data_IF_197994199251
#
_entry.id   IF_197994199251
#
_cell.length_a   1.000
_cell.length_b   1.000
_cell.length_c   1.000
_cell.angle_alpha   90.00
_cell.angle_beta   90.00
_cell.angle_gamma   90.00
#
_symmetry.space_group_name_H-M   'P 1'
#
loop_
_entity.id
_entity.type
_entity.pdbx_description
1 polymer ?
#
# COMPACT_ATOMS: atom_id res chain seq x y z
N UNK A 1 -18.63 9.02 -3.29
CA UNK A 1 -17.57 9.47 -4.13
C UNK A 1 -16.55 10.52 -3.19
N UNK A 2 -17.83 11.46 -2.97
CA UNK A 2 -16.69 12.76 -2.10
C UNK A 2 -16.36 12.32 -0.53
N UNK A 3 -17.50 11.16 -0.02
CA UNK A 3 -17.94 11.00 1.14
C UNK A 3 -16.37 9.90 1.75
N UNK A 4 -16.11 9.30 0.44
CA UNK A 4 -14.66 8.35 0.27
C UNK A 4 -13.60 8.97 0.10
N UNK A 5 -13.54 10.19 0.39
CA UNK A 5 -12.23 10.62 0.60
C UNK A 5 -12.44 11.80 1.88
N UNK A 6 -13.54 12.40 1.73
CA UNK A 6 -13.11 13.10 3.27
C UNK A 6 -13.55 12.35 4.31
N UNK A 7 -14.68 11.52 4.69
CA UNK A 7 -14.68 10.82 5.67
C UNK A 7 -13.28 10.38 6.22
N UNK A 8 -12.53 9.25 5.86
CA UNK A 8 -11.52 8.94 6.54
C UNK A 8 -10.17 9.82 6.75
N UNK A 9 -10.24 11.23 5.77
CA UNK A 9 -9.27 12.32 5.55
C UNK A 9 -9.75 12.62 7.44
N UNK A 10 -11.25 13.26 7.60
CA UNK A 10 -11.66 14.25 8.68
C UNK A 10 -11.43 13.29 10.26
N UNK A 11 -11.67 11.44 9.52
CA UNK A 11 -11.65 10.76 10.67
C UNK A 11 -10.02 10.95 11.36
N UNK A 12 -8.97 10.88 10.49
CA UNK A 12 -7.92 10.66 11.16
C UNK A 12 -7.49 12.19 11.31
N UNK A 13 -7.88 13.38 10.79
CA UNK A 13 -7.51 14.83 11.40
C UNK A 13 -7.91 14.77 12.69
N UNK A 14 -9.31 14.48 13.28
CA UNK A 14 -10.14 14.51 14.47
C UNK A 14 -9.24 13.15 15.55
N UNK A 15 -8.65 12.44 15.09
CA UNK A 15 -7.58 11.56 15.75
C UNK A 15 -6.34 12.04 15.76
N UNK A 16 -5.47 12.81 14.87
CA UNK A 16 -4.67 13.67 15.00
C UNK A 16 -5.11 14.83 16.22
N UNK A 17 -6.10 15.69 16.17
CA UNK A 17 -6.53 16.35 16.95
C UNK A 17 -6.67 16.00 18.52
N UNK A 18 -7.10 14.77 18.53
CA UNK A 18 -7.23 14.38 20.27
C UNK A 18 -6.16 14.01 20.77
N UNK A 19 -4.96 14.09 20.34
CA UNK A 19 -3.60 13.48 20.49
C UNK A 19 -3.08 15.23 20.45
N UNK A 20 -3.31 16.08 20.04
CA UNK A 20 -2.56 17.41 20.04
C UNK A 20 -1.86 17.72 19.07
N UNK A 21 -2.01 17.08 17.53
CA UNK A 21 -1.94 17.44 16.66
C UNK A 21 -2.83 18.03 15.59
N UNK A 22 -2.10 19.05 14.87
CA UNK A 22 -2.69 19.80 14.71
C UNK A 22 -1.74 20.78 13.48
N UNK A 23 -2.13 21.71 12.47
CA UNK A 23 -1.23 22.85 11.90
C UNK A 23 -0.68 23.93 12.89
N UNK A 24 0.32 24.13 13.34
CA UNK A 24 0.83 25.48 14.12
C UNK A 24 1.07 24.81 15.53
N UNK A 25 0.38 23.56 15.91
CA UNK A 25 1.18 22.70 17.28
C UNK A 25 2.24 22.60 18.04
N UNK A 26 2.45 22.39 18.95
CA UNK A 26 4.10 22.32 19.23
C UNK A 26 3.97 20.18 19.21
N UNK A 27 3.02 19.60 19.04
CA UNK A 27 3.03 18.50 18.72
C UNK A 27 2.77 18.06 17.10
N UNK A 28 3.56 17.47 16.02
CA UNK A 28 3.80 17.03 14.89
C UNK A 28 3.62 15.76 14.63
N UNK A 29 2.65 15.41 13.52
CA UNK A 29 2.94 14.27 12.87
C UNK A 29 4.37 13.48 12.04
N UNK A 30 5.65 14.10 13.04
CA UNK A 30 7.23 13.91 12.41
C UNK A 30 7.21 12.84 13.96
N UNK A 31 7.00 11.76 14.04
CA UNK A 31 7.71 10.72 14.39
C UNK A 31 8.81 9.55 13.92
N UNK A 32 9.40 9.46 14.91
CA UNK A 32 10.83 8.35 14.53
C UNK A 32 11.54 9.07 13.06
N UNK A 33 11.55 8.53 12.14
CA UNK A 33 12.56 8.99 10.93
C UNK A 33 11.94 10.58 9.97
N UNK A 34 10.10 10.27 10.47
CA UNK A 34 9.79 11.88 9.62
C UNK A 34 10.37 12.59 10.16
N UNK A 35 11.08 12.79 11.53
CA UNK A 35 11.30 14.07 12.61
C UNK A 35 12.92 14.25 11.74
N UNK A 36 13.73 12.82 11.63
CA UNK A 36 14.84 13.44 11.53
C UNK A 36 15.62 13.34 9.70
N UNK A 37 14.77 12.91 9.09
CA UNK A 37 14.94 12.79 7.55
C UNK A 37 14.07 13.48 7.00
N UNK A 38 13.02 12.66 7.03
CA UNK A 38 11.38 12.78 6.18
C UNK A 38 11.82 14.59 5.74
N UNK A 39 11.35 15.18 6.97
CA UNK A 39 10.93 16.62 6.73
C UNK A 39 11.97 17.45 6.16
N UNK A 40 13.17 16.60 6.77
CA UNK A 40 14.39 17.45 5.84
C UNK A 40 14.60 17.54 4.26
N UNK A 41 13.98 16.24 3.96
CA UNK A 41 14.35 15.38 2.50
C UNK A 41 13.21 16.38 1.54
N UNK A 42 11.65 16.71 2.71
CA UNK A 42 10.79 17.75 1.65
C UNK A 42 11.47 18.89 1.53
N UNK A 43 11.89 19.73 2.61
CA UNK A 43 12.19 20.75 2.75
C UNK A 43 13.79 21.15 1.81
N UNK A 44 14.47 19.66 0.95
CA UNK A 44 15.37 20.30 0.50
C UNK A 44 14.84 20.06 -1.42
N UNK A 45 13.45 19.30 -1.58
CA UNK A 45 12.42 18.61 -2.43
C UNK A 45 12.24 20.36 -3.29
N UNK A 46 11.77 20.64 -2.08
CA UNK A 46 11.16 22.31 -2.06
C UNK A 46 12.58 23.32 -2.74
N UNK A 47 13.70 23.15 -2.20
CA UNK A 47 14.71 23.95 -2.84
C UNK A 47 15.40 23.23 -4.13
N UNK A 48 15.13 22.03 -4.94
CA UNK A 48 15.43 21.84 -5.44
C UNK A 48 14.06 22.41 -6.65
N UNK A 49 13.25 22.40 -6.44
CA UNK A 49 11.93 22.62 -7.03
C UNK A 49 12.07 23.82 -7.45
N UNK A 50 12.71 24.74 -6.45
CA UNK A 50 12.74 26.66 -6.44
C UNK A 50 14.24 26.76 -7.43
N UNK A 51 14.62 25.75 -8.03
CA UNK A 51 16.03 26.02 -8.78
C UNK A 51 17.30 26.43 -7.62
N UNK A 52 17.13 26.26 -6.64
CA UNK A 52 17.97 26.28 -5.36
C UNK A 52 19.34 25.03 -5.36
N UNK A 53 18.63 23.75 -5.80
CA UNK A 53 19.75 23.03 -6.27
C UNK A 53 19.58 21.97 -6.94
N UNK A 54 20.81 20.94 -7.92
CA UNK A 54 20.43 20.03 -8.96
C UNK A 54 19.34 19.39 -8.63
N UNK A 55 18.67 18.25 -9.57
CA UNK A 55 18.13 17.19 -9.66
C UNK A 55 18.71 16.15 -9.28
N UNK A 56 19.85 16.41 -9.93
CA UNK A 56 20.98 14.85 -9.86
C UNK A 56 21.74 14.80 -8.92
N UNK A 57 22.62 15.73 -8.04
CA UNK A 57 23.36 15.95 -6.89
C UNK A 57 23.35 16.90 -5.64
N UNK A 58 22.99 16.37 -4.38
CA UNK A 58 22.97 17.82 -3.35
C UNK A 58 24.25 17.52 -2.87
N UNK A 59 24.55 18.82 -2.47
CA UNK A 59 25.69 19.23 -1.75
C UNK A 59 24.95 19.34 0.01
N UNK A 60 24.07 19.41 -0.05
CA UNK A 60 23.67 19.75 1.09
C UNK A 60 23.24 18.48 2.35
N UNK A 61 24.04 17.31 1.53
CA UNK A 61 23.85 16.11 2.61
C UNK A 61 25.32 15.43 2.58
N UNK A 62 25.91 15.54 4.41
CA UNK A 62 27.59 15.00 4.00
C UNK A 62 28.33 16.38 3.60
N UNK A 63 29.11 14.57 2.44
CA UNK A 63 29.44 15.08 1.52
C UNK A 63 29.08 15.22 0.13
N UNK A 64 28.14 14.83 -0.17
CA UNK A 64 27.34 15.20 -0.97
C UNK A 64 26.75 13.67 -1.35
N UNK A 65 26.15 13.72 -1.92
CA UNK A 65 24.63 12.46 -2.03
C UNK A 65 24.21 12.62 -3.75
N UNK A 66 24.16 10.91 -4.31
CA UNK A 66 23.01 11.25 -5.63
C UNK A 66 21.60 11.18 -4.98
N UNK A 67 21.26 12.47 -5.73
CA UNK A 67 19.59 13.28 -5.08
C UNK A 67 18.79 12.55 -5.64
N UNK A 68 18.94 11.80 -7.03
CA UNK A 68 18.08 11.58 -7.63
C UNK A 68 17.67 10.06 -6.98
N UNK A 69 18.44 9.08 -6.42
CA UNK A 69 18.46 7.70 -5.70
C UNK A 69 17.73 8.21 -4.56
N UNK A 70 18.03 9.35 -3.86
CA UNK A 70 17.40 9.85 -2.72
C UNK A 70 15.60 9.72 -3.03
N UNK A 71 15.68 10.89 -4.37
CA UNK A 71 14.22 10.70 -4.75
C UNK A 71 13.12 10.04 -4.99
N UNK A 72 13.86 8.53 -5.54
CA UNK A 72 13.05 7.93 -6.21
C UNK A 72 13.09 6.47 -4.50
N UNK A 73 13.30 7.23 -3.42
CA UNK A 73 13.01 6.49 -2.87
C UNK A 73 12.13 7.00 -1.28
N UNK A 74 12.34 8.00 -1.09
CA UNK A 74 11.67 9.00 0.06
C UNK A 74 10.59 10.03 -0.95
N UNK A 75 11.04 10.49 -2.34
CA UNK A 75 9.99 11.44 -2.49
C UNK A 75 9.05 11.74 -4.13
N UNK A 76 9.25 10.74 -4.49
CA UNK A 76 8.91 10.03 -6.02
C UNK A 76 7.36 10.09 -5.88
N UNK A 77 6.43 10.43 -4.84
CA UNK A 77 4.75 10.40 -4.69
C UNK A 77 4.36 12.10 -5.71
N UNK A 78 3.22 11.83 -6.17
CA UNK A 78 2.53 12.65 -6.94
C UNK A 78 2.26 13.78 -6.16
N UNK A 79 1.92 13.74 -4.43
CA UNK A 79 1.42 14.63 -4.00
C UNK A 79 3.12 15.36 -3.20
N UNK A 80 4.34 14.58 -3.73
CA UNK A 80 5.22 15.62 -3.00
C UNK A 80 5.81 16.56 -3.39
N UNK A 81 4.98 17.39 -4.91
CA UNK A 81 5.43 18.37 -5.45
C UNK A 81 4.41 19.59 -4.67
N UNK A 82 3.66 19.26 -3.61
CA UNK A 82 2.92 20.27 -3.30
C UNK A 82 3.52 20.86 -1.98
N UNK A 83 4.80 20.03 -1.60
CA UNK A 83 5.21 21.13 -0.42
C UNK A 83 5.91 22.45 -1.03
N UNK A 84 5.76 22.90 -2.36
CA UNK A 84 6.33 24.11 -2.76
C UNK A 84 5.23 25.36 -2.06
N UNK A 85 3.92 24.73 -2.29
CA UNK A 85 2.72 25.81 -1.33
C UNK A 85 3.00 25.92 -0.08
N UNK A 86 3.94 25.54 0.57
CA UNK A 86 4.56 25.71 2.12
C UNK A 86 6.07 26.25 2.47
N UNK A 87 6.06 27.06 3.29
CA UNK A 87 7.74 27.77 3.11
C UNK A 87 8.31 26.49 4.01
N UNK A 88 9.81 26.59 3.87
CA UNK A 88 10.33 25.45 4.37
C UNK A 88 10.30 25.57 6.15
N UNK A 89 9.62 26.62 6.54
CA UNK A 89 9.53 26.65 8.12
C UNK A 89 8.08 25.97 8.64
N UNK A 90 7.18 25.89 8.09
CA UNK A 90 5.91 25.12 7.80
C UNK A 90 6.06 23.79 7.01
N UNK A 91 7.00 23.15 7.14
CA UNK A 91 7.03 21.96 6.60
C UNK A 91 6.57 20.45 7.30
N UNK A 92 6.83 20.61 8.81
CA UNK A 92 5.40 19.66 9.68
C UNK A 92 4.30 19.87 9.42
N UNK A 93 3.77 21.01 9.22
CA UNK A 93 2.27 21.25 8.90
C UNK A 93 2.31 20.68 7.47
N UNK A 94 3.02 21.28 6.39
CA UNK A 94 2.81 20.53 5.01
C UNK A 94 2.63 18.84 4.96
N UNK A 95 3.55 18.56 5.44
CA UNK A 95 3.73 16.40 5.89
C UNK A 95 2.03 16.31 6.37
N UNK A 96 1.43 16.96 7.65
CA UNK A 96 0.46 16.98 8.35
C UNK A 96 -0.83 16.93 7.33
N UNK A 97 -0.64 17.89 6.19
CA UNK A 97 -1.78 18.04 5.26
C UNK A 97 -1.43 17.09 3.69
N UNK A 98 -0.41 16.53 3.94
CA UNK A 98 0.22 16.05 2.55
C UNK A 98 -0.21 14.35 2.99
N UNK A 99 0.22 13.85 4.40
CA UNK A 99 -0.69 12.54 4.66
C UNK A 99 -1.65 12.48 5.33
N UNK A 100 -2.81 13.40 5.29
CA UNK A 100 -4.49 13.64 5.23
C UNK A 100 -4.99 13.44 3.62
N UNK A 101 -3.95 14.10 2.74
CA UNK A 101 -4.94 13.99 1.55
C UNK A 101 -4.40 12.63 1.18
N UNK A 102 -3.47 12.34 1.53
CA UNK A 102 -2.97 10.75 0.72
C UNK A 102 -3.75 9.84 1.52
N UNK A 103 -4.03 9.51 2.91
CA UNK A 103 -5.20 8.96 3.19
C UNK A 103 -7.01 8.92 2.21
N UNK A 104 -6.91 10.03 2.29
CA UNK A 104 -8.06 10.29 1.65
C UNK A 104 -8.33 9.61 0.03
N UNK A 105 -6.99 10.03 -0.51
CA UNK A 105 -7.17 9.53 -1.65
C UNK A 105 -7.11 8.43 -2.14
N UNK A 106 -6.47 7.22 -0.66
CA UNK A 106 -6.65 5.83 -0.90
C UNK A 106 -8.01 5.40 -0.50
N UNK A 107 -8.47 5.71 0.14
CA UNK A 107 -10.42 5.69 0.16
C UNK A 107 -11.14 6.20 -0.69
N UNK A 108 -10.51 7.18 -1.96
CA UNK A 108 -11.51 7.56 -3.50
C UNK A 108 -10.64 6.52 -4.27
N UNK A 109 -9.39 6.33 -4.68
CA UNK A 109 -9.07 5.13 -4.85
C UNK A 109 -9.38 3.42 -4.99
N UNK A 110 -9.94 2.93 -3.79
CA UNK A 110 -10.53 2.05 -3.25
C UNK A 110 -12.09 2.29 -3.62
N UNK A 111 -13.13 3.22 -3.53
CA UNK A 111 -14.36 3.50 -3.90
C UNK A 111 -14.15 3.28 -5.62
N UNK A 112 -13.10 4.32 -6.41
CA UNK A 112 -13.20 3.81 -7.80
C UNK A 112 -12.88 2.53 -8.02
N UNK A 113 -11.97 1.36 -7.33
CA UNK A 113 -12.36 0.18 -7.23
C UNK A 113 -12.96 -0.56 -7.25
N UNK A 114 -13.91 -0.36 -5.83
CA UNK A 114 -15.01 -0.91 -5.48
C UNK A 114 -16.51 -0.45 -6.53
N UNK A 115 -16.72 0.38 -6.77
CA UNK A 115 -18.42 0.53 -7.97
C UNK A 115 -17.91 0.12 -8.97
N UNK A 116 -16.87 -0.21 -9.58
CA UNK A 116 -16.26 -1.00 -10.86
C UNK A 116 -16.11 -2.72 -10.67
N UNK A 117 -16.21 -2.91 -9.56
CA UNK A 117 -15.89 -4.34 -9.25
C UNK A 117 -16.99 -5.22 -8.29
N UNK A 118 -17.80 -4.50 -7.79
CA UNK A 118 -18.86 -4.82 -6.68
C UNK A 118 -20.03 -4.35 -7.04
N UNK A 119 -21.23 -4.86 -7.12
CA UNK A 119 -22.67 -5.07 -7.53
C UNK A 119 -23.69 -4.77 -5.86
N UNK A 120 -22.68 -3.26 -5.48
CA UNK A 120 -23.24 -3.21 -4.28
C UNK A 120 -23.69 -1.73 -4.17
N UNK A 121 -25.19 -1.07 -3.24
CA UNK A 121 -25.20 0.16 -2.81
C UNK A 121 -23.85 1.25 -2.85
N UNK A 122 -24.19 2.30 -3.01
CA UNK A 122 -22.94 3.40 -3.11
C UNK A 122 -22.77 3.52 -1.88
N UNK A 123 -23.55 3.37 -0.62
CA UNK A 123 -23.04 3.60 0.75
C UNK A 123 -21.71 2.45 1.27
N UNK A 124 -22.24 1.80 0.69
CA UNK A 124 -21.46 0.11 1.05
C UNK A 124 -19.74 0.75 0.42
N UNK A 125 -20.09 0.42 -0.65
CA UNK A 125 -18.76 1.05 -1.48
C UNK A 125 -17.76 2.04 -0.74
N UNK A 126 -18.73 3.21 -0.41
CA UNK A 126 -18.48 4.08 0.65
C UNK A 126 -17.65 3.49 2.22
N UNK A 127 -17.91 2.16 2.89
CA UNK A 127 -18.01 1.77 4.04
C UNK A 127 -16.60 1.28 3.60
N UNK A 128 -16.81 0.54 2.56
CA UNK A 128 -15.51 -0.20 2.23
C UNK A 128 -13.91 0.00 1.87
N UNK A 129 -14.32 1.69 1.27
CA UNK A 129 -13.44 2.48 1.24
C UNK A 129 -12.23 3.02 2.92
N UNK A 130 -13.75 3.58 3.22
CA UNK A 130 -13.31 4.09 4.90
C UNK A 130 -12.30 3.12 5.41
N UNK A 131 -12.88 1.53 5.48
CA UNK A 131 -12.16 0.59 6.11
C UNK A 131 -10.98 0.76 5.70
N UNK A 132 -10.95 0.58 3.97
CA UNK A 132 -9.36 0.35 3.53
C UNK A 132 -8.51 1.57 4.03
N UNK A 133 -8.93 2.91 3.76
CA UNK A 133 -8.12 4.61 4.27
C UNK A 133 -7.69 3.92 5.38
N UNK A 134 -7.98 3.64 6.71
CA UNK A 134 -8.37 3.96 7.98
C UNK A 134 -7.96 2.39 8.36
N UNK A 135 -6.95 1.01 7.71
CA UNK A 135 -6.92 0.08 7.89
C UNK A 135 -5.58 -0.02 8.84
N UNK A 136 -5.25 -0.76 10.27
CA UNK A 136 -3.85 -0.02 10.84
C UNK A 136 -2.65 -0.22 10.15
N UNK A 137 -2.09 -0.65 9.25
CA UNK A 137 -1.54 -0.86 8.57
C UNK A 137 -1.16 1.06 8.23
N UNK A 138 -1.94 1.74 7.84
CA UNK A 138 -1.88 3.42 7.27
C UNK A 138 -1.85 4.05 8.78
N UNK A 139 -2.68 3.69 9.53
CA UNK A 139 -2.99 4.53 10.56
C UNK A 139 -1.56 4.46 11.47
N UNK A 140 -1.05 3.14 11.76
CA UNK A 140 0.58 3.16 12.50
C UNK A 140 1.55 3.46 11.84
N UNK A 141 1.51 3.41 10.07
CA UNK A 141 2.61 3.89 9.08
C UNK A 141 2.30 5.34 8.54
N UNK A 142 1.78 5.84 9.18
CA UNK A 142 1.02 7.41 8.91
C UNK A 142 2.19 8.55 9.11
N UNK A 143 3.46 8.20 9.66
CA UNK A 143 4.89 8.61 9.68
C UNK A 143 5.28 8.42 8.44
N UNK A 144 5.00 7.34 8.14
CA UNK A 144 5.52 7.28 6.70
C UNK A 144 5.61 7.39 5.26
N UNK A 145 5.26 8.82 4.98
CA UNK A 145 4.50 9.45 4.30
C UNK A 145 4.89 8.80 2.60
N UNK A 146 5.82 8.06 2.45
CA UNK A 146 6.26 7.36 1.05
C UNK A 146 5.54 6.36 0.75
N UNK A 147 5.38 5.82 1.90
CA UNK A 147 4.33 4.19 1.60
C UNK A 147 2.87 4.68 1.19
N UNK A 148 2.63 5.72 1.50
CA UNK A 148 0.61 6.07 1.58
C UNK A 148 0.31 6.18 0.01
N UNK A 149 1.60 6.59 -0.60
CA UNK A 149 1.60 6.39 -2.05
C UNK A 149 0.83 5.20 -2.63
N UNK A 150 1.64 4.21 -2.39
CA UNK A 150 1.45 2.79 -2.40
C UNK A 150 -0.06 1.97 -2.33
N UNK A 151 -0.54 3.03 -1.65
CA UNK A 151 -1.72 2.37 -1.08
C UNK A 151 -2.78 3.13 -1.67
N UNK A 152 -2.74 3.83 -2.98
CA UNK A 152 -3.75 5.01 -3.54
C UNK A 152 -3.49 3.55 -4.75
N UNK A 153 -2.40 3.71 -5.00
CA UNK A 153 -2.12 2.31 -6.54
C UNK A 153 -2.28 1.31 -6.47
N UNK A 154 -2.62 0.65 -5.04
CA UNK A 154 -2.76 -1.04 -5.38
C UNK A 154 -4.11 -1.16 -5.62
N UNK A 155 -5.39 -0.36 -5.13
CA UNK A 155 -6.69 -0.61 -5.80
C UNK A 155 -6.98 -0.42 -7.50
N UNK A 156 -6.11 0.51 -7.80
CA UNK A 156 -5.92 0.81 -9.43
C UNK A 156 -5.44 -0.08 -10.06
N UNK A 157 -4.50 -1.23 -9.50
CA UNK A 157 -3.51 -2.03 -9.77
C UNK A 157 -4.42 -3.45 -10.19
N UNK A 158 -4.92 -3.42 -9.22
CA UNK A 158 -6.11 -4.78 -8.74
C UNK A 158 -7.17 -4.55 -10.22
N UNK A 159 -7.41 -3.09 -10.12
CA UNK A 159 -8.84 -2.59 -11.22
C UNK A 159 -8.23 -2.60 -12.62
N UNK A 160 -6.89 -2.76 -12.90
CA UNK A 160 -6.10 -2.23 -14.10
C UNK A 160 -6.19 -4.02 -14.77
N UNK A 161 -5.77 -4.91 -13.47
CA UNK A 161 -5.90 -6.43 -14.15
C UNK A 161 -7.54 -6.54 -14.78
N UNK A 162 -8.18 -6.35 -14.05
CA UNK A 162 -9.69 -6.58 -13.98
C UNK A 162 -10.46 -6.22 -15.49
N UNK A 163 -9.71 -4.71 -15.73
CA UNK A 163 -10.30 -4.50 -17.04
C UNK A 163 -9.54 -4.77 -18.17
N UNK A 164 -8.33 -5.06 -18.02
CA UNK A 164 -7.36 -5.86 -18.87
C UNK A 164 -7.76 -7.44 -19.49
N UNK A 165 -8.27 -8.21 -18.22
CA UNK A 165 -8.97 -9.75 -18.38
C UNK A 165 -10.31 -9.08 -19.19
N UNK A 166 -11.39 -8.78 -18.25
CA UNK A 166 -12.60 -8.22 -18.95
C UNK A 166 -12.98 -7.29 -20.22
N UNK A 167 -12.17 -6.65 -20.50
CA UNK A 167 -12.73 -5.45 -21.09
C UNK A 167 -11.14 -5.04 -21.99
N UNK A 168 -10.15 -6.11 -22.06
CA UNK A 168 -8.88 -5.79 -23.02
C UNK A 168 -8.00 -4.55 -22.88
N UNK A 169 -8.74 -3.32 -21.99
CA UNK A 169 -8.01 -2.14 -21.66
C UNK A 169 -6.75 -2.42 -20.79
N UNK A 170 -5.90 -2.15 -21.13
CA UNK A 170 -4.17 -2.19 -20.33
C UNK A 170 -3.81 -0.79 -19.59
N UNK A 171 -4.64 0.33 -20.27
CA UNK A 171 -4.12 1.48 -19.66
C UNK A 171 -4.15 1.86 -18.56
N UNK A 172 -4.93 1.45 -17.40
CA UNK A 172 -5.06 1.30 -16.17
C UNK A 172 -4.06 0.58 -15.35
N UNK A 173 -4.45 -0.68 -16.35
CA UNK A 173 -2.68 -0.89 -15.30
C UNK A 173 -1.52 -0.38 -15.93
N UNK A 174 -1.11 -0.07 -16.65
CA UNK A 174 0.51 0.75 -17.08
C UNK A 174 0.10 1.79 -16.34
N UNK A 175 -0.56 2.91 -15.82
CA UNK A 175 -0.83 4.22 -15.35
C UNK A 175 -0.83 3.84 -13.86
N UNK A 176 -1.11 2.81 -13.43
CA UNK A 176 -0.88 2.31 -11.84
C UNK A 176 0.21 1.92 -11.57
N UNK A 177 1.07 1.19 -12.23
CA UNK A 177 2.33 0.46 -11.96
C UNK A 177 3.29 1.99 -12.55
N UNK A 178 3.27 2.14 -13.32
CA UNK A 178 4.08 3.52 -13.50
C UNK A 178 4.12 4.48 -12.32
N UNK A 179 3.19 4.87 -11.96
CA UNK A 179 3.30 5.69 -10.61
C UNK A 179 3.55 5.50 -9.93
N UNK A 180 2.93 3.73 -9.59
CA UNK A 180 3.52 3.14 -8.74
C UNK A 180 4.78 2.93 -8.26
N UNK A 181 5.82 2.43 -9.15
CA UNK A 181 7.36 2.58 -9.10
C UNK A 181 7.95 3.64 -8.97
N UNK A 182 7.03 4.84 -10.34
CA UNK A 182 7.67 5.90 -9.84
C UNK A 182 7.78 6.77 -8.27
N UNK A 183 6.83 6.39 -7.61
CA UNK A 183 6.38 6.68 -6.02
C UNK A 183 7.51 6.23 -4.98
N UNK A 184 7.09 4.74 -4.91
CA UNK A 184 7.92 3.38 -4.43
C UNK A 184 8.25 2.27 -4.90
N UNK A 185 9.51 2.54 -5.24
CA UNK A 185 9.80 0.85 -6.20
C UNK A 185 9.91 -0.10 -4.92
N UNK A 186 10.05 0.09 -3.94
CA UNK A 186 9.99 -0.90 -3.06
C UNK A 186 8.60 -1.41 -2.36
N UNK A 187 7.40 -0.41 -2.21
CA UNK A 187 6.04 -1.01 -1.86
C UNK A 187 5.59 -1.62 -3.52
N UNK A 188 6.37 -1.28 -5.00
CA UNK A 188 5.63 -1.73 -6.09
C UNK A 188 6.27 -3.09 -6.24
N UNK A 189 7.27 -3.20 -5.69
CA UNK A 189 7.63 -4.70 -5.74
C UNK A 189 6.41 -5.88 -4.97
N UNK A 190 6.56 -5.34 -3.82
CA UNK A 190 5.42 -6.37 -2.67
C UNK A 190 4.12 -6.53 -3.79
N UNK A 191 3.64 -5.07 -4.48
CA UNK A 191 1.91 -4.69 -4.93
C UNK A 191 2.31 -5.67 -6.65
N UNK A 192 3.39 -5.67 -7.08
CA UNK A 192 3.69 -6.40 -8.06
C UNK A 192 3.90 -7.99 -8.11
N UNK A 193 4.11 -8.49 -6.81
CA UNK A 193 4.24 -9.77 -6.48
C UNK A 193 2.73 -10.17 -6.12
N UNK A 194 2.13 -9.45 -5.36
CA UNK A 194 0.05 -9.63 -5.07
C UNK A 194 -0.24 -9.71 -6.15
N UNK A 195 0.21 -8.68 -7.03
CA UNK A 195 -0.98 -8.44 -8.17
C UNK A 195 -0.49 -9.97 -9.17
N UNK A 196 0.92 -10.39 -9.46
CA UNK A 196 1.14 -11.89 -10.07
C UNK A 196 -0.13 -12.59 -9.57
N UNK A 197 -0.02 -12.86 -8.36
CA UNK A 197 -1.07 -13.99 -7.18
C UNK A 197 -2.09 -13.57 -7.56
N UNK A 198 -2.87 -12.26 -7.73
CA UNK A 198 -4.04 -12.02 -8.33
C UNK A 198 -4.46 -12.55 -9.62
N UNK A 199 -3.53 -12.48 -10.51
CA UNK A 199 -4.01 -12.50 -11.69
C UNK A 199 -3.84 -14.11 -12.32
N UNK A 200 -3.09 -14.80 -11.39
CA UNK A 200 -2.98 -16.38 -11.40
C UNK A 200 -4.42 -16.45 -11.01
N UNK A 201 -4.92 -16.03 -9.76
CA UNK A 201 -6.54 -16.26 -9.65
C UNK A 201 -7.21 -16.16 -10.73
N UNK A 202 -7.52 -15.10 -11.18
CA UNK A 202 -8.30 -14.71 -12.07
C UNK A 202 -7.98 -15.47 -13.60
N UNK A 203 -6.62 -16.13 -13.62
CA UNK A 203 -6.68 -17.65 -14.39
C UNK A 203 -7.02 -18.49 -14.09
N UNK A 204 -7.01 -18.88 -12.87
CA UNK A 204 -7.76 -20.06 -12.19
C UNK A 204 -9.23 -20.34 -12.11
N UNK A 205 -9.96 -18.92 -12.10
CA UNK A 205 -11.42 -18.56 -12.38
C UNK A 205 -11.75 -18.76 -13.34
N UNK A 206 -11.21 -18.25 -14.32
CA UNK A 206 -12.40 -18.78 -15.61
C UNK A 206 -11.36 -18.15 -16.89
N UNK A 207 -10.43 -19.64 -17.37
CA UNK A 207 -9.23 -19.35 -17.94
C UNK A 207 -9.65 -18.94 -19.43
N UNK A 208 -10.82 -19.60 -20.25
CA UNK A 208 -11.27 -18.83 -21.43
C UNK A 208 -11.08 -17.19 -21.73
N UNK A 209 -11.51 -16.69 -20.71
CA UNK A 209 -11.56 -14.99 -20.33
C UNK A 209 -9.92 -14.53 -20.19
N UNK A 210 -9.62 -15.09 -19.24
CA UNK A 210 -8.27 -14.71 -18.74
C UNK A 210 -6.79 -15.10 -19.45
N UNK A 211 -6.97 -16.13 -20.17
CA UNK A 211 -5.65 -16.78 -20.97
C UNK A 211 -5.35 -15.97 -21.91
N UNK A 212 -6.17 -14.73 -22.61
CA UNK A 212 -6.27 -13.75 -23.59
C UNK A 212 -5.69 -12.49 -23.22
N UNK A 213 -5.52 -12.39 -21.71
CA UNK A 213 -4.55 -11.55 -21.02
C UNK A 213 -3.72 -12.03 -20.73
N UNK A 214 -2.78 -13.33 -20.75
CA UNK A 214 -1.47 -13.03 -20.37
C UNK A 214 -0.28 -12.68 -21.52
N UNK A 215 -0.06 -12.24 -22.27
CA UNK A 215 0.93 -11.09 -23.09
C UNK A 215 0.40 -10.22 -22.90
N UNK A 216 -0.34 -9.69 -22.64
CA UNK A 216 -1.03 -8.46 -22.26
C UNK A 216 -0.77 -7.60 -21.12
N UNK A 217 -0.75 -9.02 -19.98
CA UNK A 217 0.03 -8.62 -18.60
C UNK A 217 1.02 -7.90 -18.48
N UNK A 218 2.07 -9.55 -19.23
CA UNK A 218 3.11 -9.44 -19.25
C UNK A 218 3.78 -8.01 -19.88
N UNK A 219 3.38 -7.50 -20.74
CA UNK A 219 4.11 -6.25 -21.51
C UNK A 219 3.70 -5.22 -20.84
N UNK A 220 2.53 -4.93 -20.41
CA UNK A 220 1.77 -3.41 -19.66
C UNK A 220 3.06 -3.56 -18.69
N UNK A 221 3.13 -4.91 -17.43
CA UNK A 221 3.82 -4.63 -16.28
C UNK A 221 5.66 -4.59 -16.77
N UNK A 222 5.68 -4.87 -18.16
CA UNK A 222 7.41 -4.90 -18.85
C UNK A 222 7.41 -3.78 -19.27
N UNK A 223 6.68 -2.26 -19.61
CA UNK A 223 6.46 -1.69 -20.09
C UNK A 223 6.83 -0.55 -18.60
N UNK A 224 5.65 -0.55 -18.19
CA UNK A 224 5.47 0.04 -17.41
C UNK A 224 6.90 0.28 -16.16
N UNK A 225 7.27 -1.45 -15.56
CA UNK A 225 8.41 -1.27 -14.78
C UNK A 225 9.65 -0.87 -15.67
N UNK A 226 9.83 -0.85 -17.32
CA UNK A 226 11.02 -0.57 -18.10
C UNK A 226 11.15 1.41 -17.97
N UNK A 227 9.35 2.14 -18.36
CA UNK A 227 9.11 2.91 -18.38
C UNK A 227 9.49 3.73 -16.78
N UNK A 228 9.49 3.30 -15.66
CA UNK A 228 9.78 3.44 -14.33
C UNK A 228 11.47 3.48 -13.85
N UNK A 229 12.35 3.10 -15.22
CA UNK A 229 13.63 2.44 -14.67
C UNK A 229 14.76 3.62 -15.01
N UNK A 230 13.62 5.24 -15.64
CA UNK A 230 14.15 6.76 -15.59
C UNK A 230 14.92 7.05 -14.09
N UNK A 231 13.87 6.76 -13.17
CA UNK A 231 14.06 6.99 -11.96
C UNK A 231 14.60 5.65 -10.69
N UNK A 232 14.53 4.76 -11.01
CA UNK A 232 14.60 3.35 -10.23
C UNK A 232 16.03 2.95 -10.45
N UNK A 233 16.81 3.22 -11.82
CA UNK A 233 18.35 2.56 -12.35
C UNK A 233 19.15 3.33 -11.55
N UNK A 234 18.95 4.69 -11.31
CA UNK A 234 20.00 5.53 -10.59
C UNK A 234 19.82 5.02 -8.99
N UNK A 235 19.05 4.74 -8.68
CA UNK A 235 18.55 4.57 -7.01
C UNK A 235 19.47 2.40 -6.84
N UNK A 236 19.37 1.56 -7.93
CA UNK A 236 19.51 0.46 -7.72
C UNK A 236 21.65 0.60 -8.12
N UNK A 237 21.91 1.53 -8.77
CA UNK A 237 23.48 1.35 -9.02
C UNK A 237 23.59 1.88 -7.85
N UNK A 238 23.47 3.10 -7.07
CA UNK A 238 23.59 3.30 -5.59
C UNK A 238 23.23 2.48 -4.69
N UNK A 239 22.45 1.67 -4.91
CA UNK A 239 22.57 0.22 -3.50
C UNK A 239 23.17 -0.65 -4.02
N UNK A 240 23.59 -0.61 -4.83
CA UNK A 240 24.77 -1.45 -5.24
C UNK A 240 25.97 -1.31 -5.02
N UNK A 241 26.36 0.05 -5.46
CA UNK A 241 27.76 0.65 -5.22
C UNK A 241 27.98 0.57 -3.28
N UNK A 242 26.60 0.89 -2.48
CA UNK A 242 26.99 1.08 -0.86
C UNK A 242 26.93 -0.50 -0.12
N UNK A 243 26.98 -1.47 -0.81
CA UNK A 243 27.37 -3.25 -0.90
C UNK A 243 26.70 -3.38 0.35
N UNK A 244 24.99 -3.36 0.58
CA UNK A 244 23.71 -4.23 1.43
C UNK A 244 24.40 -5.60 1.44
N UNK A 245 24.95 -6.60 2.42
CA UNK A 245 24.68 -7.75 2.29
C UNK A 245 23.37 -8.48 2.06
N UNK A 246 23.54 -10.00 1.46
CA UNK A 246 21.64 -10.30 1.73
C UNK A 246 22.17 -11.48 3.22
N UNK A 247 20.75 -10.68 3.52
CA UNK A 247 20.65 -11.52 5.56
C UNK A 247 20.98 -12.53 5.43
N UNK A 248 21.62 -13.56 6.13
CA UNK A 248 21.53 -15.00 6.58
C UNK A 248 20.44 -15.63 6.98
N UNK A 249 19.61 -16.62 6.43
CA UNK A 249 18.66 -17.38 7.27
C UNK A 249 19.00 -18.09 8.03
N UNK A 250 19.48 -17.62 9.45
CA UNK A 250 19.45 -18.62 10.75
C UNK A 250 17.76 -19.04 11.51
N UNK A 251 17.15 -18.48 11.04
CA UNK A 251 15.78 -19.77 11.55
C UNK A 251 14.81 -19.58 10.85
N UNK A 252 13.88 -20.66 10.50
CA UNK A 252 13.06 -20.76 9.84
C UNK A 252 11.44 -20.23 10.62
N UNK A 253 11.14 -20.05 11.84
CA UNK A 253 9.91 -19.66 12.54
C UNK A 253 10.57 -18.07 12.93
N UNK A 254 9.37 -17.06 12.30
CA UNK A 254 9.76 -16.24 12.62
C UNK A 254 9.58 -15.75 14.15
N UNK A 255 10.49 -15.01 15.12
CA UNK A 255 10.63 -15.13 16.48
C UNK A 255 9.40 -14.03 16.70
N UNK A 256 9.20 -13.21 16.23
CA UNK A 256 8.00 -12.38 16.75
C UNK A 256 6.41 -12.88 16.36
N UNK A 257 6.17 -13.92 15.82
CA UNK A 257 4.83 -14.26 15.63
C UNK A 257 4.75 -15.42 16.61
N UNK A 258 3.80 -15.55 17.43
CA UNK A 258 2.77 -16.90 17.79
C UNK A 258 1.53 -17.09 16.74
N UNK A 259 0.70 -18.62 17.56
CA UNK A 259 -0.31 -19.21 16.54
C UNK A 259 -1.45 -17.95 16.34
N UNK A 260 -1.78 -17.62 17.57
CA UNK A 260 -3.13 -17.05 17.88
C UNK A 260 -2.67 -15.24 17.17
N UNK A 261 -1.78 -14.99 16.90
CA UNK A 261 -1.65 -13.38 16.97
C UNK A 261 -1.84 -12.95 15.70
N UNK A 262 -2.45 -13.60 14.56
CA UNK A 262 -3.48 -13.30 13.44
C UNK A 262 -4.28 -13.21 13.60
N UNK A 263 -5.25 -13.67 14.89
CA UNK A 263 -6.37 -13.78 15.17
C UNK A 263 -6.64 -12.56 16.31
N UNK A 264 -5.88 -12.40 17.21
CA UNK A 264 -5.79 -11.35 17.95
C UNK A 264 -5.84 -9.97 17.13
N UNK A 265 -4.80 -10.25 16.39
CA UNK A 265 -4.18 -8.88 15.83
C UNK A 265 -5.87 -8.10 15.10
N UNK A 266 -7.03 -8.83 14.75
CA UNK A 266 -7.91 -8.26 14.39
C UNK A 266 -9.10 -7.85 15.12
N UNK A 267 -8.80 -7.97 16.90
CA UNK A 267 -9.39 -8.00 17.74
C UNK A 267 -9.97 -6.02 17.89
N UNK A 268 -10.43 -5.40 18.40
CA UNK A 268 -10.77 -4.29 19.16
C UNK A 268 -9.74 -3.70 20.00
N UNK A 269 -8.83 -2.39 20.23
CA UNK A 269 -7.83 -2.13 21.19
C UNK A 269 -5.94 -3.04 20.80
N UNK A 270 -5.98 -3.81 20.28
CA UNK A 270 -4.81 -4.62 20.02
C UNK A 270 -3.52 -4.05 19.15
N UNK A 271 -2.89 -3.19 19.34
CA UNK A 271 -1.80 -2.57 19.05
C UNK A 271 -0.61 -3.22 19.51
N UNK A 272 0.53 -2.50 18.20
CA UNK A 272 1.80 -3.20 18.89
C UNK A 272 2.75 -1.54 18.50
N UNK A 273 4.09 -2.10 19.11
CA UNK A 273 5.21 -1.31 18.39
C UNK A 273 4.92 -1.14 17.27
N UNK A 274 5.84 -0.01 16.85
CA UNK A 274 6.97 -0.31 14.89
C UNK A 274 8.08 -0.86 15.11
N UNK A 275 8.54 -1.16 16.32
CA UNK A 275 9.87 -1.62 16.77
C UNK A 275 10.15 -3.05 16.56
N UNK A 276 11.29 -3.95 17.38
CA UNK A 276 11.84 -5.18 16.60
C UNK A 276 10.78 -5.94 17.52
N UNK A 277 10.46 -6.83 16.90
CA UNK A 277 9.16 -8.28 17.76
C UNK A 277 7.93 -7.34 17.54
N UNK A 278 7.52 -6.43 16.77
CA UNK A 278 5.92 -6.43 15.65
C UNK A 278 5.85 -7.42 15.05
N UNK A 279 3.85 -7.90 15.34
CA UNK A 279 3.62 -8.65 14.49
C UNK A 279 2.80 -7.42 13.37
N UNK A 280 2.47 -8.45 12.37
CA UNK A 280 1.66 -7.49 11.17
C UNK A 280 0.51 -6.63 11.60
N UNK A 281 0.39 -5.33 10.90
CA UNK A 281 -0.76 -4.28 11.27
C UNK A 281 -1.60 -4.95 10.22
N UNK A 282 -2.50 -6.49 10.58
CA UNK A 282 -3.70 -6.36 9.82
C UNK A 282 -5.14 -5.87 10.14
N UNK A 283 -5.09 -5.20 10.67
CA UNK A 283 -6.77 -4.67 11.31
C UNK A 283 -7.44 -3.72 10.20
N UNK A 284 -8.15 -4.03 10.16
CA UNK A 284 -9.20 -3.26 8.83
C UNK A 284 -10.83 -3.09 9.62
N UNK A 285 -11.34 -3.17 11.07
CA UNK A 285 -12.74 -2.85 11.40
C UNK A 285 -12.93 -4.56 11.12
N UNK A 286 -14.21 -4.88 12.33
CA UNK A 286 -14.69 -6.33 12.44
C UNK A 286 -15.79 -6.83 11.19
N UNK A 287 -16.60 -5.47 10.35
CA UNK A 287 -17.47 -5.93 9.32
C UNK A 287 -17.07 -6.41 8.35
N UNK A 288 -15.49 -5.99 7.71
CA UNK A 288 -15.04 -5.99 6.58
C UNK A 288 -14.40 -7.57 6.81
N UNK A 289 -14.13 -7.77 7.98
CA UNK A 289 -13.41 -9.20 8.31
C UNK A 289 -14.78 -10.65 8.12
N UNK A 290 -15.98 -10.04 9.18
CA UNK A 290 -16.97 -11.01 9.40
C UNK A 290 -17.85 -11.29 7.47
N UNK A 291 -17.64 -10.11 6.66
CA UNK A 291 -18.54 -10.26 5.33
C UNK A 291 -17.15 -11.32 4.33
N UNK A 292 -15.87 -10.80 4.77
CA UNK A 292 -15.14 -11.65 4.02
C UNK A 292 -14.94 -13.01 4.76
N UNK A 293 -15.66 -13.47 5.78
CA UNK A 293 -15.85 -14.79 6.50
C UNK A 293 -16.90 -15.34 5.55
N UNK A 294 -18.18 -14.83 5.36
CA UNK A 294 -19.48 -14.96 4.79
C UNK A 294 -19.32 -15.13 3.19
N UNK A 295 -18.39 -14.46 2.72
CA UNK A 295 -17.57 -14.88 1.26
C UNK A 295 -16.93 -16.78 1.02
N UNK A 296 -16.78 -16.40 2.43
CA UNK A 296 -16.07 -18.34 2.31
C UNK A 296 -17.21 -19.55 2.43
N UNK A 297 -18.37 -18.84 3.38
CA UNK A 297 -19.45 -19.62 4.14
C UNK A 297 -20.80 -19.76 2.90
N UNK A 298 -20.74 -18.96 2.09
CA UNK A 298 -21.57 -18.74 0.75
C UNK A 298 -21.56 -19.75 -0.14
N UNK A 299 -22.75 -20.44 -0.15
CA UNK A 299 -23.33 -21.46 -1.00
C UNK A 299 -23.13 -21.30 -2.27
N UNK A 300 -23.34 -19.20 -2.85
CA UNK A 300 -23.99 -19.07 -3.81
C UNK A 300 -22.24 -18.86 -4.75
N UNK A 301 -21.23 -18.57 -3.77
CA UNK A 301 -19.85 -18.89 -4.55
C UNK A 301 -19.37 -20.02 -4.64
N UNK A 302 -18.70 -20.30 -5.94
CA UNK A 302 -18.40 -21.40 -6.38
C UNK A 302 -16.67 -22.05 -5.34
N UNK A 303 -17.14 -23.14 -5.60
CA UNK A 303 -15.85 -23.78 -4.61
C UNK A 303 -14.63 -23.51 -5.14
N UNK A 304 -14.35 -23.36 -6.00
CA UNK A 304 -13.05 -23.10 -6.61
C UNK A 304 -12.92 -21.59 -6.25
N UNK A 305 -13.37 -20.91 -6.48
CA UNK A 305 -12.99 -19.47 -6.18
C UNK A 305 -12.38 -18.85 -5.13
N UNK A 306 -13.44 -19.80 -3.92
CA UNK A 306 -12.90 -20.11 -2.21
C UNK A 306 -11.52 -20.42 -1.93
N UNK A 307 -11.58 -21.86 -3.21
CA UNK A 307 -9.98 -22.64 -3.09
C UNK A 307 -8.62 -21.47 -3.79
N UNK A 308 -8.93 -20.77 -4.56
CA UNK A 308 -7.86 -19.96 -5.33
C UNK A 308 -7.22 -18.98 -4.27
N UNK A 309 -8.65 -18.33 -3.69
CA UNK A 309 -8.43 -17.06 -2.98
C UNK A 309 -8.15 -17.55 -1.29
N UNK A 310 -8.10 -18.39 -0.93
CA UNK A 310 -8.09 -19.58 -0.12
C UNK A 310 -6.21 -19.64 -0.16
N UNK A 311 -5.81 -19.96 -1.14
CA UNK A 311 -4.09 -20.41 -1.36
C UNK A 311 -3.66 -19.19 -1.26
N UNK A 312 -4.09 -17.75 -2.05
CA UNK A 312 -3.64 -16.55 -1.76
C UNK A 312 -3.23 -16.22 -0.33
N UNK A 313 -4.39 -16.01 0.87
CA UNK A 313 -4.54 -15.91 1.91
C UNK A 313 -2.82 -17.18 2.30
N UNK A 314 -3.15 -18.20 1.97
CA UNK A 314 -2.41 -19.15 2.91
C UNK A 314 -0.75 -18.95 2.68
N UNK A 315 -0.51 -18.05 0.88
CA UNK A 315 0.39 -17.60 0.93
C UNK A 315 0.88 -16.35 1.96
N UNK A 316 0.40 -15.58 1.80
CA UNK A 316 0.43 -14.01 3.01
C UNK A 316 0.62 -14.65 4.22
N UNK A 317 -0.25 -15.24 5.02
CA UNK A 317 -0.38 -16.04 6.42
C UNK A 317 0.76 -16.62 6.43
N UNK A 318 0.79 -17.48 5.74
CA UNK A 318 2.90 -18.86 5.69
C UNK A 318 4.16 -17.92 5.93
N UNK A 319 3.87 -16.47 4.56
CA UNK A 319 5.20 -15.48 5.02
C UNK A 319 5.15 -14.63 6.45
N UNK A 320 4.12 -14.31 7.43
CA UNK A 320 4.23 -14.01 8.51
C UNK A 320 4.84 -14.92 9.24
N UNK A 321 4.87 -16.19 9.11
CA UNK A 321 5.91 -17.54 9.76
C UNK A 321 6.74 -17.72 9.56
N UNK A 322 7.31 -17.92 8.14
CA UNK A 322 8.44 -18.38 7.66
C UNK A 322 9.11 -17.03 7.37
N UNK A 323 10.30 -17.35 7.72
CA UNK A 323 11.23 -16.15 7.69
C UNK A 323 11.78 -16.11 6.18
N UNK A 324 12.27 -17.01 5.48
CA UNK A 324 12.33 -17.01 3.88
C UNK A 324 11.21 -16.09 3.03
N UNK A 325 10.29 -16.87 3.11
CA UNK A 325 9.03 -16.31 2.59
C UNK A 325 9.28 -14.45 2.97
N UNK A 326 9.03 -14.14 4.42
CA UNK A 326 9.20 -13.12 4.49
C UNK A 326 10.57 -12.15 3.97
N UNK A 327 11.32 -12.55 4.07
CA UNK A 327 12.89 -12.40 3.56
C UNK A 327 12.23 -12.06 2.28
N UNK A 328 11.90 -13.18 1.34
CA UNK A 328 11.32 -12.80 0.08
C UNK A 328 10.87 -11.27 -0.26
N UNK A 329 9.58 -11.18 0.75
CA UNK A 329 8.99 -9.94 0.35
C UNK A 329 9.78 -8.84 0.47
N UNK A 330 10.90 -8.82 1.34
CA UNK A 330 11.77 -7.46 1.38
C UNK A 330 12.98 -7.25 0.57
N UNK A 331 12.93 -8.03 -0.46
CA UNK A 331 14.09 -8.45 -1.27
C UNK A 331 15.25 -9.14 -0.59
N UNK A 332 15.21 -10.17 -0.12
CA UNK A 332 15.65 -10.96 0.77
C UNK A 332 16.97 -10.04 1.52
N UNK A 333 16.43 -8.78 2.03
CA UNK A 333 17.17 -8.12 3.18
C UNK A 333 16.02 -8.06 4.20
N UNK A 334 16.42 -8.11 5.60
CA UNK A 334 15.86 -8.21 6.87
C UNK A 334 15.25 -6.55 6.74
N UNK A 335 14.18 -6.45 7.27
CA UNK A 335 14.02 -4.93 7.62
C UNK A 335 14.43 -4.77 8.60
N UNK A 336 15.02 -3.29 8.93
CA UNK A 336 15.17 -2.19 10.13
C UNK A 336 14.34 -1.74 10.69
N UNK A 337 13.13 -2.53 12.07
CA UNK A 337 12.51 -1.83 12.03
C UNK A 337 11.10 -2.33 11.46
N UNK A 338 9.86 -1.82 11.80
CA UNK A 338 8.60 -1.77 10.86
C UNK A 338 8.30 -3.07 9.91
N UNK A 339 8.35 -4.24 10.66
CA UNK A 339 8.41 -5.69 10.37
C UNK A 339 6.90 -5.79 9.03
N UNK A 340 7.36 -6.98 8.43
CA UNK A 340 6.12 -7.25 7.54
C UNK A 340 5.26 -5.91 6.88
N UNK A 341 6.16 -5.12 6.50
CA UNK A 341 5.72 -4.12 5.40
C UNK A 341 4.36 -4.43 4.24
N UNK A 342 4.64 -5.56 4.31
CA UNK A 342 3.77 -6.49 3.08
C UNK A 342 2.42 -6.37 3.59
N UNK A 343 2.33 -6.72 4.97
CA UNK A 343 1.04 -6.95 5.80
C UNK A 343 -0.59 -6.42 5.37
N UNK A 344 -0.20 -4.54 4.49
CA UNK A 344 -1.24 -4.30 4.12
C UNK A 344 -1.72 -4.91 2.77
N UNK A 345 -1.63 -5.69 2.13
CA UNK A 345 -2.03 -6.70 1.31
C UNK A 345 -2.91 -7.90 1.70
N UNK A 346 -2.27 -8.47 2.30
CA UNK A 346 -3.82 -9.28 3.78
C UNK A 346 -4.86 -8.25 4.00
N UNK A 347 -4.70 -6.97 4.76
CA UNK A 347 -5.96 -6.11 4.52
C UNK A 347 -6.54 -6.07 3.59
N UNK A 348 -6.14 -5.78 2.60
CA UNK A 348 -6.78 -5.77 1.40
C UNK A 348 -7.20 -6.72 0.66
N UNK A 349 -6.87 -7.67 0.27
CA UNK A 349 -7.41 -9.12 0.42
C UNK A 349 -8.74 -8.86 0.47
N UNK A 350 -8.32 -9.28 2.32
CA UNK A 350 -9.74 -9.67 3.51
C UNK A 350 -11.04 -8.11 2.86
N UNK A 351 -10.59 -7.24 2.78
CA UNK A 351 -11.83 -6.09 2.55
C UNK A 351 -11.84 -5.92 0.86
N UNK A 352 -11.25 -6.74 -0.25
CA UNK A 352 -12.02 -6.89 -1.37
C UNK A 352 -12.85 -8.20 -1.33
N UNK A 353 -12.84 -9.55 -0.70
CA UNK A 353 -13.37 -10.78 -0.78
C UNK A 353 -14.84 -9.87 0.31
N UNK A 354 -14.49 -9.04 1.68
CA UNK A 354 -15.96 -8.33 1.66
C UNK A 354 -16.86 -8.05 0.83
N UNK A 355 -16.26 -6.97 0.09
CA UNK A 355 -16.91 -6.87 -0.91
C UNK A 355 -17.97 -7.61 -1.97
N UNK A 356 -16.79 -8.90 -2.41
CA UNK A 356 -17.92 -10.53 -2.63
C UNK A 356 -18.70 -10.67 -1.43
N UNK A 357 -18.50 -11.15 -0.79
CA UNK A 357 -19.33 -11.60 0.33
C UNK A 357 -20.43 -10.69 0.53
N UNK A 358 -19.84 -9.14 0.87
CA UNK A 358 -21.62 -7.91 1.03
C UNK A 358 -22.40 -8.30 -0.40
N UNK A 359 -22.34 -8.22 -1.70
CA UNK A 359 -22.91 -8.43 -2.84
C UNK A 359 -23.55 -10.23 -2.28
N UNK A 360 -23.44 -11.01 -1.84
CA UNK A 360 -24.26 -12.63 -1.55
C UNK A 360 -25.53 -12.04 -0.85
N UNK A 361 -25.63 -11.24 0.08
CA UNK A 361 -26.23 -10.55 0.90
C UNK A 361 -27.68 -10.16 0.18
N UNK A 362 -27.63 -9.27 -0.88
CA UNK A 362 -28.63 -8.40 -1.62
C UNK A 362 -29.67 -9.43 -2.84
N UNK A 363 -28.61 -10.03 -2.92
CA UNK A 363 -28.91 -11.04 -3.86
C UNK A 363 -30.44 -12.09 -3.59
N UNK A 364 -30.41 -11.55 -2.06
CA UNK A 364 -31.16 -12.05 -0.82
C UNK A 364 -33.03 -11.40 -0.80
N UNK A 365 -32.59 -10.51 -1.50
CA UNK A 365 -33.75 -9.09 -0.87
C UNK A 365 -34.57 -9.02 -2.45
N UNK A 366 -34.08 -9.64 -3.59
CA UNK A 366 -34.38 -9.47 -4.91
C UNK A 366 -35.16 -10.37 -5.13
N UNK A 367 -35.92 -11.61 -4.41
CA UNK A 367 -36.78 -13.12 -4.70
C UNK A 367 -38.46 -12.59 -4.36
#
# INVERSE_FOLDING_TARGET
MLASFFLPLLIMAVIYLTIGIYPGSSRSVLASDAFSQFSNFHASFRNMLLGKQSIFYTWNASLGLNYLALISYYLGGIFTPLVLLFPNQLMPDALYFLTLIKIGSAGLAFWFYASQTFKIQRWQHVTLAVCYALMSFITAHSELIMWLDAMIYLPLVILGIDRLVKKKKPVVLFISYLLLFLSSFYMGFMIGLFSVMYFLVQLGRNWKQARGAIIPYGITSLLAGGASMVIILPALLDLRSNGEELTTISSFKTEATDVFDLVMKNMIGVYDTTKYGSIPFIYIGLLPLLLCILYFVSKKIRLKDKFLYAGMFAVLIASFYIVPMNLFWHGMHAPNMFLFRYAYLFSFLVIMLAGYGWEQLQQKDRG
#
